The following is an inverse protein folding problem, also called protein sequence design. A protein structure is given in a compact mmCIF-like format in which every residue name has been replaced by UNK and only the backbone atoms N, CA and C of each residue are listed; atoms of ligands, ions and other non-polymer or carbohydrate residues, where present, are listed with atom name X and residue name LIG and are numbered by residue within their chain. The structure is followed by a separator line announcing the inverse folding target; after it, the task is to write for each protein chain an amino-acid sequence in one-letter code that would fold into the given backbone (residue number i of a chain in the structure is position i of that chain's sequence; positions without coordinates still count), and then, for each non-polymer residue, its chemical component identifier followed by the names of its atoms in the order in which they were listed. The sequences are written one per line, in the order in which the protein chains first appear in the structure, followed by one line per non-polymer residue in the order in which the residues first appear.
data_IF_805127213528
#
_entry.id   IF_805127213528
#
_cell.length_a   1.000
_cell.length_b   1.000
_cell.length_c   1.000
_cell.angle_alpha   90.00
_cell.angle_beta   90.00
_cell.angle_gamma   90.00
#
_symmetry.space_group_name_H-M   'P 1'
#
loop_
_entity.id
_entity.type
_entity.pdbx_description
1 polymer ?
#
# COMPACT_ATOMS: atom_id res chain seq x y z
N UNK A 1 13.35 26.24 -4.08
CA UNK A 1 12.30 26.05 -3.87
C UNK A 1 11.06 25.80 -4.66
N UNK A 2 10.67 24.73 -4.80
CA UNK A 2 9.74 24.09 -5.90
C UNK A 2 8.44 23.42 -4.81
N UNK A 3 6.85 24.19 -4.85
CA UNK A 3 6.46 23.83 -4.46
C UNK A 3 5.72 23.38 -6.36
N UNK A 4 4.99 21.82 -5.52
CA UNK A 4 4.06 21.14 -6.15
C UNK A 4 2.80 21.25 -5.74
N UNK A 5 1.37 22.02 -6.40
CA UNK A 5 0.44 22.09 -5.75
C UNK A 5 -0.37 21.00 -5.55
N UNK A 6 -1.40 20.89 -4.77
CA UNK A 6 -2.33 19.92 -4.49
C UNK A 6 -3.13 19.84 -5.82
N UNK A 7 -2.67 19.26 -7.02
CA UNK A 7 -4.22 19.18 -7.57
C UNK A 7 -5.37 18.36 -7.15
N UNK A 8 -6.41 19.25 -6.34
CA UNK A 8 -7.93 18.47 -5.91
C UNK A 8 -8.56 18.05 -7.07
N UNK A 9 -8.36 16.98 -7.42
CA UNK A 9 -8.99 16.50 -8.61
C UNK A 9 -10.41 15.94 -7.57
N UNK A 10 -11.45 16.68 -7.84
CA UNK A 10 -12.81 16.81 -7.93
C UNK A 10 -13.58 15.49 -8.95
N UNK A 11 -13.55 14.25 -8.85
CA UNK A 11 -14.34 13.83 -9.66
C UNK A 11 -15.61 13.14 -9.14
N UNK A 12 -16.61 14.45 -9.58
CA UNK A 12 -18.38 13.99 -9.73
C UNK A 12 -18.33 12.94 -11.31
N UNK A 13 -19.51 11.82 -11.16
CA UNK A 13 -20.29 11.39 -12.31
C UNK A 13 -20.36 9.88 -12.31
N UNK A 14 -21.21 9.59 -12.25
CA UNK A 14 -22.05 8.55 -12.52
C UNK A 14 -21.11 7.15 -13.29
N UNK A 15 -21.81 6.21 -12.28
CA UNK A 15 -22.38 5.01 -13.43
C UNK A 15 -21.30 4.04 -14.12
N UNK A 16 -20.48 4.36 -14.19
CA UNK A 16 -19.07 3.85 -15.60
C UNK A 16 -18.09 3.58 -15.04
N UNK A 17 -17.54 1.95 -15.85
CA UNK A 17 -16.67 2.10 -15.21
C UNK A 17 -15.46 2.54 -16.11
N UNK A 18 -15.12 3.57 -15.53
CA UNK A 18 -13.95 4.85 -15.85
C UNK A 18 -12.76 3.49 -15.40
N UNK A 19 -11.51 3.10 -16.34
CA UNK A 19 -10.84 2.15 -16.08
C UNK A 19 -9.16 2.79 -15.59
N UNK A 20 -9.19 2.91 -14.42
CA UNK A 20 -8.58 4.13 -13.72
C UNK A 20 -7.12 3.74 -14.12
N UNK A 21 -6.44 4.41 -14.18
CA UNK A 21 -5.02 3.92 -14.37
C UNK A 21 -4.46 3.74 -12.80
N UNK A 22 -4.05 2.47 -12.83
CA UNK A 22 -3.12 2.05 -11.58
C UNK A 22 -2.96 3.19 -10.50
N UNK A 23 -3.13 3.24 -9.16
CA UNK A 23 -2.07 4.37 -8.56
C UNK A 23 -1.51 3.82 -7.96
N UNK A 24 -0.21 4.52 -9.00
CA UNK A 24 1.02 3.95 -8.76
C UNK A 24 1.49 4.40 -7.60
N UNK A 25 1.24 5.29 -6.32
CA UNK A 25 1.65 5.06 -4.69
C UNK A 25 1.22 4.01 -4.27
N UNK A 26 -0.51 3.69 -4.69
CA UNK A 26 -0.57 2.81 -3.89
C UNK A 26 0.36 1.35 -3.91
N UNK A 27 0.70 1.10 -5.30
CA UNK A 27 1.51 -0.28 -6.22
C UNK A 27 3.12 -0.21 -5.19
N UNK A 28 3.40 1.14 -5.32
CA UNK A 28 4.80 1.51 -4.57
C UNK A 28 4.75 0.79 -3.01
N UNK A 29 3.89 1.33 -2.21
CA UNK A 29 3.68 1.05 -1.18
C UNK A 29 3.42 -0.74 -1.15
N UNK A 30 2.56 -1.58 -2.04
CA UNK A 30 2.81 -3.05 -1.68
C UNK A 30 3.81 -3.04 -2.15
N UNK A 31 4.69 -2.84 -3.48
CA UNK A 31 5.91 -3.40 -4.13
C UNK A 31 6.72 -3.18 -2.24
N UNK A 32 7.56 -2.14 -1.79
CA UNK A 32 7.95 -1.63 -0.70
C UNK A 32 7.92 -2.18 0.70
N UNK A 33 6.29 -2.93 0.88
CA UNK A 33 6.17 -3.78 2.34
C UNK A 33 6.95 -5.37 1.64
N UNK A 34 6.28 -5.55 0.61
CA UNK A 34 6.73 -7.04 -0.05
C UNK A 34 8.41 -7.17 -0.40
N UNK A 35 8.88 -6.29 -0.16
CA UNK A 35 10.53 -6.24 -0.05
C UNK A 35 11.11 -6.01 0.91
N UNK A 36 10.44 -5.44 1.82
CA UNK A 36 10.58 -5.36 3.31
C UNK A 36 10.67 -6.70 3.89
N UNK A 37 9.70 -7.87 3.80
CA UNK A 37 9.27 -8.89 3.89
C UNK A 37 10.66 -9.79 3.34
N UNK A 38 11.12 -9.80 2.14
CA UNK A 38 12.15 -10.37 1.73
C UNK A 38 12.93 -10.28 1.68
N UNK A 39 13.57 -9.08 2.46
CA UNK A 39 14.90 -8.82 2.62
C UNK A 39 14.92 -9.16 4.27
N UNK A 40 13.82 -9.53 5.04
CA UNK A 40 13.89 -9.82 6.66
C UNK A 40 14.11 -11.24 6.50
N UNK A 41 13.06 -11.94 5.52
CA UNK A 41 13.08 -13.37 5.45
C UNK A 41 14.11 -14.08 4.41
N UNK A 42 15.31 -13.56 3.58
CA UNK A 42 16.12 -13.84 2.77
C UNK A 42 17.25 -15.06 3.48
N UNK A 43 17.45 -14.78 4.93
CA UNK A 43 18.01 -15.85 5.33
C UNK A 43 19.37 -15.09 5.89
N UNK A 44 19.69 -13.72 6.01
CA UNK A 44 20.50 -12.74 6.29
C UNK A 44 19.87 -12.46 7.93
N UNK A 45 19.09 -12.94 7.91
CA UNK A 45 18.86 -12.55 10.02
C UNK A 45 19.01 -11.30 10.01
N UNK A 46 18.36 -10.31 9.29
CA UNK A 46 18.56 -9.18 8.98
C UNK A 46 17.35 -8.64 10.39
N UNK A 47 17.52 -7.50 11.26
CA UNK A 47 16.80 -6.78 12.18
C UNK A 47 15.84 -5.50 10.94
N UNK A 48 15.09 -4.89 11.61
CA UNK A 48 13.62 -4.11 10.92
C UNK A 48 15.27 -2.62 10.50
N UNK A 49 16.11 -2.68 11.51
CA UNK A 49 16.63 -1.33 11.64
C UNK A 49 17.80 -1.53 10.34
N UNK A 50 17.89 -3.19 10.17
CA UNK A 50 18.80 -3.40 9.03
C UNK A 50 18.21 -3.03 7.08
N UNK A 51 17.49 -3.51 7.94
CA UNK A 51 16.40 -2.88 6.26
C UNK A 51 16.19 -1.68 6.41
N UNK A 52 15.73 -1.03 7.65
CA UNK A 52 15.48 0.40 6.92
C UNK A 52 16.49 1.41 6.72
N UNK A 53 18.01 0.88 6.79
CA UNK A 53 19.31 0.99 6.32
C UNK A 53 19.17 0.97 4.96
N UNK A 54 19.54 -0.61 4.81
CA UNK A 54 19.29 -1.20 3.40
C UNK A 54 18.40 -0.36 2.04
N UNK A 55 17.27 0.19 2.68
CA UNK A 55 16.43 0.75 1.62
C UNK A 55 16.34 2.57 1.93
N UNK A 56 17.24 3.05 2.39
CA UNK A 56 17.31 4.47 2.55
C UNK A 56 16.17 5.53 3.85
N UNK A 57 15.67 4.43 4.75
CA UNK A 57 14.22 4.64 5.25
C UNK A 57 14.48 4.69 6.64
N UNK A 58 13.24 4.64 7.50
CA UNK A 58 13.37 4.37 8.83
C UNK A 58 12.91 3.47 9.22
N UNK A 59 13.06 2.92 10.63
CA UNK A 59 12.41 1.58 11.28
C UNK A 59 10.66 1.53 11.22
N UNK A 60 10.55 3.09 11.77
CA UNK A 60 9.12 3.33 11.85
C UNK A 60 8.30 2.91 10.64
N UNK A 61 8.98 3.20 9.37
CA UNK A 61 8.19 3.11 7.54
C UNK A 61 8.77 1.53 8.03
N UNK A 62 9.53 0.81 8.01
CA UNK A 62 9.41 -0.61 7.93
C UNK A 62 8.21 -0.96 8.25
N UNK A 63 8.25 -0.91 10.00
CA UNK A 63 7.75 -1.41 10.85
C UNK A 63 5.80 -0.75 10.08
N UNK A 64 5.56 0.09 9.62
CA UNK A 64 4.59 0.53 9.30
C UNK A 64 3.72 -0.24 8.11
N UNK A 65 5.09 -0.45 7.24
CA UNK A 65 4.39 -0.58 5.90
C UNK A 65 4.28 -2.38 5.73
N UNK A 66 5.18 -3.05 6.94
CA UNK A 66 5.03 -4.64 6.26
C UNK A 66 4.09 -5.44 6.72
N UNK A 67 3.15 -5.32 7.50
CA UNK A 67 1.70 -5.49 7.22
C UNK A 67 1.39 -5.38 5.99
N UNK A 68 1.25 -5.12 5.10
CA UNK A 68 0.76 -4.67 4.01
C UNK A 68 1.09 -5.33 2.99
N UNK A 69 2.22 -6.08 3.40
CA UNK A 69 3.00 -7.26 2.91
C UNK A 69 1.96 -8.63 2.89
N UNK A 70 0.94 -8.64 3.69
CA UNK A 70 0.41 -9.55 3.84
C UNK A 70 -1.46 -9.24 3.38
N UNK A 71 -1.45 -8.20 2.64
CA UNK A 71 -2.80 -7.93 1.78
C UNK A 71 -3.01 -9.18 1.15
N UNK A 72 -4.99 -9.28 1.29
CA UNK A 72 -5.52 -10.49 0.17
C UNK A 72 -5.01 -10.23 -0.72
N UNK A 73 -4.52 -11.18 -1.25
CA UNK A 73 -4.67 -11.72 -3.18
C UNK A 73 -5.69 -10.98 -3.45
N UNK A 74 -6.86 -11.11 -3.66
CA UNK A 74 -7.97 -10.12 -4.04
C UNK A 74 -7.78 -8.72 -4.15
N UNK A 75 -6.94 -7.76 -3.07
CA UNK A 75 -6.89 -6.65 -2.97
C UNK A 75 -5.70 -6.52 -3.67
N UNK A 76 -4.50 -7.01 -3.80
CA UNK A 76 -3.28 -6.70 -4.25
C UNK A 76 -3.53 -6.37 -5.82
N UNK A 77 -3.93 -7.72 -6.23
CA UNK A 77 -4.46 -7.73 -7.94
C UNK A 77 -5.88 -7.07 -8.40
N UNK A 78 -7.00 -6.24 -7.62
CA UNK A 78 -7.40 -5.20 -7.97
C UNK A 78 -6.78 -3.69 -7.78
N UNK A 79 -5.46 -3.87 -7.25
CA UNK A 79 -4.93 -2.72 -7.18
C UNK A 79 -3.72 -2.49 -8.23
N UNK A 80 -3.18 -3.78 -8.60
CA UNK A 80 -2.53 -3.88 -9.96
C UNK A 80 -3.11 -3.46 -11.07
N UNK A 81 -4.80 -3.92 -11.09
CA UNK A 81 -5.16 -4.03 -12.40
C UNK A 81 -6.08 -2.23 -12.03
N UNK A 82 -5.91 -1.58 -11.29
CA UNK A 82 -6.50 0.15 -11.15
C UNK A 82 -8.26 -0.37 -11.07
N UNK A 83 -9.15 -1.44 -10.37
CA UNK A 83 -9.86 -1.52 -9.63
C UNK A 83 -9.98 -1.88 -8.47
N UNK A 84 -9.41 -0.85 -7.70
CA UNK A 84 -9.21 -0.51 -6.49
C UNK A 84 -10.77 -0.07 -6.06
N UNK A 85 -11.52 0.14 -4.87
CA UNK A 85 -12.22 1.22 -4.32
C UNK A 85 -11.34 2.46 -4.78
N UNK A 86 -12.34 3.57 -5.05
CA UNK A 86 -12.03 4.99 -4.87
C UNK A 86 -11.72 5.70 -3.86
N UNK A 87 -11.35 5.13 -2.79
CA UNK A 87 -11.32 5.53 -0.97
C UNK A 87 -10.16 4.80 -0.94
N UNK A 88 -9.80 4.18 -1.74
CA UNK A 88 -8.54 2.82 -1.29
C UNK A 88 -7.29 3.90 -1.96
N UNK A 89 -6.60 4.98 -1.41
CA UNK A 89 -5.27 5.14 -1.62
C UNK A 89 -4.36 4.82 -0.81
N UNK A 90 -2.84 5.12 -1.48
CA UNK A 90 -1.49 5.53 -0.60
C UNK A 90 -1.85 5.90 0.96
N UNK A 91 -2.48 6.59 0.85
CA UNK A 91 -2.34 7.63 2.12
C UNK A 91 -3.49 7.05 2.74
N UNK A 92 -4.85 6.76 2.48
CA UNK A 92 -5.66 5.68 3.50
C UNK A 92 -5.11 4.62 3.57
N UNK A 93 -4.20 4.09 3.02
CA UNK A 93 -3.52 2.72 3.47
C UNK A 93 -2.60 2.83 4.42
N UNK A 94 -1.74 3.55 4.40
CA UNK A 94 -0.35 3.66 5.39
C UNK A 94 -0.98 4.24 6.56
N UNK A 95 -2.23 4.48 6.76
CA UNK A 95 -2.88 5.08 7.74
C UNK A 95 -3.90 3.65 8.60
N UNK A 96 -3.86 2.67 7.71
CA UNK A 96 -4.37 1.58 8.63
C UNK A 96 -3.47 0.97 9.73
N UNK A 97 -3.28 0.96 10.98
CA UNK A 97 -2.64 1.13 12.06
C UNK A 97 -2.40 -0.16 12.21
N UNK A 98 -4.06 -1.02 12.02
CA UNK A 98 -4.17 -2.73 12.58
C UNK A 98 -4.85 -3.32 10.99
N UNK A 99 -3.76 -4.09 10.76
CA UNK A 99 -4.59 -5.14 9.73
C UNK A 99 -4.75 -6.09 10.07
N UNK A 100 -6.07 -6.73 9.83
CA UNK A 100 -6.68 -7.55 10.28
C UNK A 100 -6.05 -8.90 9.47
N UNK A 101 -5.36 -10.04 10.42
CA UNK A 101 -4.99 -11.01 9.55
C UNK A 101 -5.58 -11.85 8.80
N UNK A 102 -7.33 -11.62 8.94
CA UNK A 102 -8.29 -12.43 8.43
C UNK A 102 -8.53 -11.72 7.13
N UNK A 103 -8.16 -12.45 5.91
CA UNK A 103 -8.43 -11.72 4.64
C UNK A 103 -9.70 -11.27 4.20
N UNK A 104 -10.98 -11.94 4.88
CA UNK A 104 -12.66 -11.55 4.86
C UNK A 104 -12.31 -9.93 5.88
N UNK A 105 -11.97 -10.22 6.62
CA UNK A 105 -11.80 -8.40 7.44
C UNK A 105 -10.94 -7.58 6.57
N UNK A 106 -10.28 -8.31 6.20
CA UNK A 106 -9.25 -7.20 5.10
C UNK A 106 -9.95 -6.55 3.92
N UNK A 107 -10.74 -7.18 3.63
CA UNK A 107 -11.59 -7.12 2.21
C UNK A 107 -12.89 -6.13 2.80
N UNK A 108 -13.63 -6.37 3.73
CA UNK A 108 -14.80 -5.60 4.50
C UNK A 108 -13.90 -3.96 5.01
N UNK A 109 -12.41 -4.40 5.86
CA UNK A 109 -12.00 -3.20 5.97
C UNK A 109 -11.68 -1.88 4.73
N UNK A 110 -11.14 -2.39 3.84
CA UNK A 110 -10.75 -1.67 2.70
C UNK A 110 -11.80 -1.32 1.64
N UNK A 111 -13.13 -1.65 1.45
CA UNK A 111 -13.88 -1.55 1.28
C UNK A 111 -14.29 -2.55 -0.47
N UNK A 112 -13.99 -3.77 0.11
CA UNK A 112 -13.53 -4.82 -1.14
C UNK A 112 -15.11 -5.70 -0.95
#
# INVERSE_FOLDING_TARGET
MKRRGVETRIVLTDGSSISREPDGALIDLVRRARLYLEQLTDGANRSLTDVAMLNGTDTSEVSRLLPFAFLAPKITASIVAGDQPVQLTAHRLSRVSDLPHAWTSQTALLGF
#
